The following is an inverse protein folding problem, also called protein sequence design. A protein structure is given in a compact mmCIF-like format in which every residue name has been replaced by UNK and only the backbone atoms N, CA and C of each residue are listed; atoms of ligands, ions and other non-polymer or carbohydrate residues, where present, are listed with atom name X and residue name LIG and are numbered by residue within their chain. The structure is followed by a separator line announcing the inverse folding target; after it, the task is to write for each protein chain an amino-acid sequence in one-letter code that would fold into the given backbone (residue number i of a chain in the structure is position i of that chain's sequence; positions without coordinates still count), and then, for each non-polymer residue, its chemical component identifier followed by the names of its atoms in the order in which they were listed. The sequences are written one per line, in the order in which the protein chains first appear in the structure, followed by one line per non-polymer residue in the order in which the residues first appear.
data_IF_122886875055
#
_entry.id   IF_122886875055
#
_cell.length_a   1.000
_cell.length_b   1.000
_cell.length_c   1.000
_cell.angle_alpha   90.00
_cell.angle_beta   90.00
_cell.angle_gamma   90.00
#
_symmetry.space_group_name_H-M   'P 1'
#
loop_
_entity.id
_entity.type
_entity.pdbx_description
1 polymer ?
#
# COMPACT_ATOMS: atom_id res chain seq x y z
N UNK A 1 0.53 -18.36 -11.57
CA UNK A 1 0.61 -17.29 -10.52
C UNK A 1 2.15 -16.57 -11.05
N UNK A 2 1.94 -15.00 -10.87
CA UNK A 2 3.66 -14.01 -10.96
C UNK A 2 4.12 -14.43 -9.66
N UNK A 3 5.41 -15.11 -9.76
CA UNK A 3 6.03 -15.20 -8.20
C UNK A 3 6.10 -13.25 -7.71
N UNK A 4 5.26 -13.34 -6.72
CA UNK A 4 5.72 -11.61 -5.81
C UNK A 4 7.01 -11.59 -5.58
N UNK A 5 7.46 -10.52 -6.21
CA UNK A 5 8.94 -10.10 -5.91
C UNK A 5 9.21 -8.51 -5.52
N UNK A 6 10.38 -8.10 -5.03
CA UNK A 6 10.32 -6.75 -4.66
C UNK A 6 11.51 -6.24 -5.22
N UNK A 7 11.20 -4.74 -5.32
CA UNK A 7 13.01 -4.35 -6.33
C UNK A 7 12.80 -3.23 -5.20
N UNK A 8 14.18 -2.51 -5.06
CA UNK A 8 14.36 -1.82 -3.62
C UNK A 8 14.99 -0.74 -4.85
N UNK A 9 14.91 0.41 -4.49
CA UNK A 9 15.81 1.80 -5.03
C UNK A 9 16.44 2.42 -4.11
N UNK A 10 17.24 3.55 -4.52
CA UNK A 10 17.59 4.80 -3.28
C UNK A 10 17.44 5.91 -4.27
N UNK A 11 16.77 6.94 -3.50
CA UNK A 11 16.74 8.47 -4.29
C UNK A 11 17.15 9.52 -3.60
N UNK A 12 18.90 9.64 -3.82
CA UNK A 12 19.57 10.30 -3.66
C UNK A 12 19.70 11.66 -4.40
N UNK A 13 19.81 12.93 -3.36
CA UNK A 13 19.93 14.27 -3.81
C UNK A 13 19.09 15.45 -2.87
N UNK A 14 19.63 16.40 -2.89
CA UNK A 14 19.18 18.22 -2.23
C UNK A 14 17.67 18.24 -2.52
N UNK A 15 17.04 17.27 -3.39
CA UNK A 15 16.04 17.66 -3.77
C UNK A 15 14.58 16.76 -3.81
N UNK A 16 15.37 16.02 -3.05
CA UNK A 16 14.75 14.08 -2.95
C UNK A 16 13.69 14.38 -2.23
N UNK A 17 14.06 14.48 -0.89
CA UNK A 17 12.77 14.73 0.27
C UNK A 17 11.62 16.06 -0.31
N UNK A 18 11.96 17.44 -1.25
CA UNK A 18 10.76 17.97 -1.42
C UNK A 18 9.98 17.51 -2.78
N UNK A 19 10.80 16.36 -3.65
CA UNK A 19 9.97 16.14 -4.55
C UNK A 19 9.38 15.20 -3.73
N UNK A 20 9.80 13.99 -2.93
CA UNK A 20 8.81 12.78 -2.14
C UNK A 20 7.77 13.06 -1.83
N UNK A 21 7.78 14.82 -1.41
CA UNK A 21 6.83 15.27 -0.21
C UNK A 21 5.63 16.37 -1.18
N UNK A 22 5.68 16.09 -2.60
CA UNK A 22 4.75 15.82 -3.43
C UNK A 22 4.54 15.02 -4.11
N UNK A 23 4.65 13.91 -4.17
CA UNK A 23 4.48 12.79 -4.59
C UNK A 23 3.73 11.91 -4.11
N UNK A 24 4.21 11.57 -2.61
CA UNK A 24 3.67 10.74 -1.86
C UNK A 24 2.12 10.91 -0.83
N UNK A 25 1.53 10.08 -0.13
CA UNK A 25 0.29 10.38 0.76
C UNK A 25 1.00 10.37 2.19
N UNK A 26 2.43 10.24 2.55
CA UNK A 26 2.47 10.45 3.82
C UNK A 26 3.50 11.60 4.00
N UNK A 27 3.35 12.35 4.86
CA UNK A 27 4.65 13.57 4.98
C UNK A 27 5.68 12.95 5.68
N UNK A 28 6.86 13.22 4.63
CA UNK A 28 8.40 12.66 4.55
C UNK A 28 8.57 13.81 5.27
N UNK A 29 8.49 15.07 5.59
CA UNK A 29 9.15 15.82 6.64
C UNK A 29 9.18 15.31 8.03
N UNK A 30 7.82 15.06 7.86
CA UNK A 30 7.87 14.31 9.55
C UNK A 30 8.46 12.65 9.81
N UNK A 31 8.70 12.64 8.74
CA UNK A 31 8.78 10.35 8.94
C UNK A 31 10.34 10.49 9.86
N UNK A 32 10.13 10.24 10.56
CA UNK A 32 11.55 9.26 11.27
C UNK A 32 12.74 8.98 10.45
N UNK A 33 13.55 9.59 10.66
CA UNK A 33 15.14 8.58 9.94
C UNK A 33 14.73 7.37 10.57
N UNK A 34 15.55 6.64 9.48
CA UNK A 34 15.39 4.80 9.40
C UNK A 34 14.56 4.01 9.97
N UNK A 35 13.06 4.82 9.59
CA UNK A 35 11.81 3.84 9.90
C UNK A 35 11.32 4.20 8.36
N UNK A 36 10.50 2.88 8.07
CA UNK A 36 9.67 2.46 7.12
C UNK A 36 8.44 2.63 6.96
N UNK A 37 7.82 3.55 6.31
CA UNK A 37 6.53 3.34 6.02
C UNK A 37 5.93 3.12 4.77
N UNK A 38 5.24 2.49 5.10
CA UNK A 38 3.91 2.04 3.81
C UNK A 38 3.16 3.69 3.28
N UNK A 39 3.40 3.58 1.91
CA UNK A 39 2.76 5.12 1.58
C UNK A 39 2.42 4.33 0.41
N UNK A 40 1.58 5.48 -0.49
CA UNK A 40 0.95 6.01 -2.08
C UNK A 40 1.42 6.73 -3.07
N UNK A 41 1.82 6.34 -3.99
CA UNK A 41 1.57 7.30 -5.22
C UNK A 41 0.21 7.06 -5.64
N UNK A 42 -0.62 8.57 -5.66
CA UNK A 42 -1.53 8.24 -6.81
C UNK A 42 -1.91 9.13 -7.64
N UNK A 43 -2.75 8.24 -8.77
CA UNK A 43 -3.44 9.40 -9.99
C UNK A 43 -4.25 10.54 -9.38
N UNK A 44 -4.18 11.62 -10.73
CA UNK A 44 -5.00 12.78 -10.27
C UNK A 44 -7.01 12.57 -9.64
N UNK A 45 -7.14 11.08 -9.79
CA UNK A 45 -8.63 10.58 -9.58
C UNK A 45 -8.34 10.08 -7.93
N UNK A 46 -7.02 10.21 -7.21
CA UNK A 46 -6.96 9.78 -5.74
C UNK A 46 -6.68 8.45 -5.98
N UNK A 47 -6.60 7.39 -7.18
CA UNK A 47 -6.75 5.76 -7.09
C UNK A 47 -5.02 5.69 -6.60
N UNK A 48 -4.94 5.04 -6.07
CA UNK A 48 -3.24 4.45 -5.68
C UNK A 48 -2.92 3.76 -7.35
N UNK A 49 -1.84 4.44 -7.82
CA UNK A 49 -0.74 3.91 -8.48
C UNK A 49 0.56 3.27 -8.44
N UNK A 50 1.04 3.23 -7.25
CA UNK A 50 2.13 2.63 -6.62
C UNK A 50 2.05 2.48 -4.94
N UNK A 51 2.00 1.32 -4.64
CA UNK A 51 2.27 1.14 -3.41
C UNK A 51 3.55 1.32 -3.00
N UNK A 52 3.94 1.63 -2.23
CA UNK A 52 5.87 1.83 -1.42
C UNK A 52 5.97 1.91 -0.18
N UNK A 53 6.97 1.03 0.08
CA UNK A 53 7.59 1.06 1.29
C UNK A 53 9.05 2.08 1.50
N UNK A 54 8.63 3.15 2.26
CA UNK A 54 9.52 4.31 2.27
C UNK A 54 10.48 4.61 3.54
N UNK A 55 11.95 4.51 3.32
CA UNK A 55 12.45 4.46 4.74
C UNK A 55 13.15 6.27 4.18
N UNK A 56 13.36 6.78 5.06
CA UNK A 56 13.78 7.92 5.30
C UNK A 56 15.05 7.47 5.93
N UNK A 57 16.72 7.66 5.07
CA UNK A 57 17.60 7.67 5.94
C UNK A 57 18.15 9.44 6.62
N UNK A 58 17.98 9.88 5.45
CA UNK A 58 17.71 11.70 6.15
C UNK A 58 17.77 12.30 5.12
N UNK A 59 17.47 13.58 5.22
CA UNK A 59 16.31 14.55 4.05
C UNK A 59 17.06 14.13 2.43
N UNK A 60 18.44 14.00 2.32
CA UNK A 60 18.75 14.21 0.71
C UNK A 60 18.82 12.34 0.39
N UNK A 61 18.89 11.22 1.34
CA UNK A 61 18.81 9.95 0.78
C UNK A 61 17.62 9.18 1.46
N UNK A 62 16.66 8.30 0.71
CA UNK A 62 15.55 7.58 0.70
C UNK A 62 15.96 6.25 -0.24
N UNK A 63 15.16 5.00 0.81
CA UNK A 63 15.10 4.00 0.01
C UNK A 63 13.77 3.83 -0.27
N UNK A 64 13.57 2.77 -1.15
CA UNK A 64 12.38 2.73 -1.51
C UNK A 64 11.93 1.19 -1.89
N UNK A 65 11.07 1.06 -1.14
CA UNK A 65 11.04 -0.87 -2.47
C UNK A 65 9.12 -0.29 -2.89
N UNK A 66 9.00 -1.64 -3.90
CA UNK A 66 7.69 -1.43 -4.30
C UNK A 66 8.10 -3.13 -4.61
N UNK A 67 6.86 -3.32 -5.37
CA UNK A 67 6.66 -4.77 -6.11
C UNK A 67 7.29 -5.04 -7.64
N UNK A 68 7.83 -5.93 -7.93
CA UNK A 68 9.07 -5.88 -8.86
C UNK A 68 8.42 -5.76 -10.35
N UNK A 69 6.87 -5.84 -10.26
CA UNK A 69 6.45 -5.86 -11.35
C UNK A 69 5.78 -4.27 -12.11
N UNK A 70 5.99 -3.47 -10.87
CA UNK A 70 5.69 -2.37 -10.76
C UNK A 70 6.67 -1.19 -10.92
N UNK A 71 8.40 -1.99 -10.84
CA UNK A 71 9.35 -1.05 -10.93
C UNK A 71 10.07 -0.17 -12.30
N UNK A 72 9.71 -0.95 -13.16
CA UNK A 72 9.88 -0.22 -14.69
C UNK A 72 8.96 1.02 -14.97
N UNK A 73 7.84 0.86 -14.33
CA UNK A 73 6.63 2.16 -14.57
C UNK A 73 7.16 2.86 -13.29
N UNK A 74 7.31 2.70 -11.77
CA UNK A 74 7.90 3.65 -10.97
C UNK A 74 8.67 4.69 -11.60
N UNK A 75 9.95 3.44 -12.26
CA UNK A 75 11.52 4.17 -12.83
C UNK A 75 11.16 5.52 -13.77
N UNK A 76 10.15 5.18 -14.32
CA UNK A 76 9.25 6.01 -15.29
C UNK A 76 9.03 7.56 -14.75
N UNK A 77 8.37 6.78 -13.75
CA UNK A 77 7.38 8.13 -13.13
C UNK A 77 8.65 8.87 -12.61
N UNK A 78 9.02 8.39 -11.76
CA UNK A 78 10.14 9.58 -10.99
C UNK A 78 10.83 10.18 -11.91
N UNK A 79 11.62 9.45 -13.35
CA UNK A 79 12.38 10.06 -14.14
C UNK A 79 11.37 11.52 -14.98
N UNK A 80 9.86 11.26 -15.22
CA UNK A 80 8.95 12.40 -16.13
C UNK A 80 8.75 13.16 -14.63
N UNK A 81 8.94 13.06 -13.16
CA UNK A 81 8.17 14.26 -12.41
C UNK A 81 9.32 14.72 -12.01
N UNK A 82 10.37 13.89 -11.73
CA UNK A 82 11.38 14.61 -10.76
C UNK A 82 12.76 15.04 -11.81
N UNK A 83 12.04 15.50 -13.65
CA UNK A 83 13.40 15.79 -14.87
C UNK A 83 14.08 17.31 -14.21
N UNK A 84 13.91 18.03 -13.43
CA UNK A 84 14.00 19.31 -13.16
C UNK A 84 14.43 19.04 -11.82
N UNK A 85 14.37 18.20 -10.99
CA UNK A 85 15.11 17.80 -9.99
C UNK A 85 16.43 17.18 -9.34
N UNK A 86 17.15 18.20 -8.56
CA UNK A 86 18.38 17.59 -8.21
C UNK A 86 18.60 16.50 -7.44
N UNK A 87 18.21 15.51 -7.85
CA UNK A 87 18.15 14.10 -7.39
C UNK A 87 18.25 12.80 -8.44
N UNK A 88 19.09 11.53 -8.52
CA UNK A 88 18.87 10.00 -9.03
C UNK A 88 18.67 9.13 -8.25
N UNK A 89 17.47 8.60 -9.17
CA UNK A 89 17.06 7.00 -8.21
C UNK A 89 17.84 6.01 -9.31
N UNK A 90 18.35 5.47 -8.25
CA UNK A 90 19.38 3.96 -8.52
C UNK A 90 18.55 2.80 -8.22
N UNK A 91 18.88 1.68 -9.05
CA UNK A 91 18.05 0.54 -8.99
C UNK A 91 18.78 -0.40 -7.37
N UNK A 92 18.60 -0.65 -6.40
CA UNK A 92 19.32 -1.81 -6.06
C UNK A 92 19.20 -2.83 -6.08
N UNK A 93 18.49 -3.70 -6.86
CA UNK A 93 18.40 -5.11 -6.51
C UNK A 93 17.19 -5.63 -6.01
N UNK A 94 17.06 -7.07 -6.16
CA UNK A 94 15.54 -7.67 -5.54
C UNK A 94 15.94 -7.35 -3.88
N UNK A 95 14.79 -7.44 -2.71
CA UNK A 95 14.54 -7.50 -1.29
C UNK A 95 14.14 -8.10 -1.08
N UNK A 96 13.76 -9.35 -0.23
CA UNK A 96 12.81 -9.75 0.45
C UNK A 96 12.52 -9.56 2.07
N UNK A 97 10.71 -9.55 2.16
CA UNK A 97 10.12 -9.19 3.16
C UNK A 97 10.36 -9.57 4.01
N UNK A 98 10.02 -9.24 5.37
CA UNK A 98 9.58 -9.69 6.67
C UNK A 98 8.74 -9.20 7.55
N UNK A 99 8.01 -9.63 8.74
CA UNK A 99 7.32 -9.02 8.75
C UNK A 99 7.50 -9.29 10.37
N UNK A 100 7.62 -7.76 10.77
CA UNK A 100 8.09 -7.55 12.07
C UNK A 100 7.60 -6.57 12.77
N UNK A 101 6.99 -6.72 14.24
CA UNK A 101 6.17 -5.59 14.64
C UNK A 101 5.11 -5.09 14.23
N UNK A 102 4.26 -5.82 13.66
CA UNK A 102 3.02 -4.96 12.52
C UNK A 102 4.13 -4.65 11.62
N UNK A 103 4.41 -4.29 10.75
CA UNK A 103 4.90 -3.83 9.58
C UNK A 103 5.73 -4.70 8.77
N UNK A 104 5.66 -4.29 7.53
CA UNK A 104 6.85 -5.26 6.62
C UNK A 104 8.42 -4.37 6.31
N UNK A 105 9.14 -5.25 6.54
CA UNK A 105 10.86 -5.14 6.68
C UNK A 105 11.44 -5.46 5.44
N UNK A 106 12.37 -5.05 5.07
CA UNK A 106 13.05 -5.16 3.80
C UNK A 106 14.68 -5.87 4.42
N UNK A 107 14.94 -6.84 3.41
CA UNK A 107 16.77 -7.18 3.93
C UNK A 107 16.66 -7.87 2.32
N UNK A 108 18.95 -8.05 2.00
CA UNK A 108 18.80 -8.64 0.75
C UNK A 108 18.71 -10.37 1.17
N UNK A 109 18.28 -10.96 2.33
CA UNK A 109 18.46 -11.85 2.81
C UNK A 109 17.04 -13.06 2.79
N UNK A 110 17.12 -14.21 1.64
CA UNK A 110 16.06 -14.53 1.13
C UNK A 110 15.29 -15.56 2.49
N UNK A 111 13.79 -14.92 2.59
CA UNK A 111 12.92 -14.98 2.71
C UNK A 111 11.26 -15.78 2.21
N UNK A 112 10.65 -16.77 3.04
CA UNK A 112 9.68 -17.52 2.88
C UNK A 112 8.49 -16.19 2.17
N UNK A 113 8.62 -16.00 1.06
CA UNK A 113 7.61 -14.51 0.66
C UNK A 113 5.73 -15.23 0.53
N UNK A 114 5.82 -16.27 0.25
CA UNK A 114 4.12 -17.34 0.67
C UNK A 114 3.96 -17.29 2.07
N UNK A 115 4.81 -17.15 3.50
CA UNK A 115 4.68 -16.75 5.04
C UNK A 115 4.51 -15.23 4.76
N UNK A 116 5.63 -14.46 4.53
CA UNK A 116 5.25 -13.38 4.91
C UNK A 116 3.75 -12.71 4.62
N UNK A 117 3.45 -13.35 2.84
CA UNK A 117 2.04 -12.59 2.80
C UNK A 117 1.18 -12.94 3.43
N UNK A 118 0.78 -14.57 3.78
CA UNK A 118 -0.31 -14.69 4.75
C UNK A 118 0.00 -13.62 6.20
N UNK A 119 1.22 -13.79 6.75
CA UNK A 119 0.96 -12.11 7.77
C UNK A 119 0.59 -11.34 7.55
N UNK A 120 1.58 -10.22 6.35
CA UNK A 120 0.80 -9.23 5.83
C UNK A 120 -0.80 -9.11 5.57
N UNK A 121 -1.26 -10.27 5.17
CA UNK A 121 -3.27 -10.01 4.38
C UNK A 121 -2.98 -10.27 6.09
N UNK A 122 -2.96 -11.25 7.09
CA UNK A 122 -3.78 -11.17 8.41
C UNK A 122 -3.68 -9.91 9.52
N UNK A 123 -2.75 -9.16 8.84
CA UNK A 123 -2.45 -7.92 9.81
C UNK A 123 -2.85 -6.70 8.99
N UNK A 124 -3.80 -6.92 7.62
CA UNK A 124 -4.50 -5.79 7.36
C UNK A 124 -3.80 -5.24 6.16
N UNK A 125 -2.31 -5.90 5.87
CA UNK A 125 -1.18 -4.92 5.49
C UNK A 125 -2.08 -4.93 3.52
N UNK A 126 -2.55 -4.35 3.46
CA UNK A 126 -2.18 -4.14 2.03
C UNK A 126 -1.33 -3.92 0.99
N UNK A 127 -0.91 -4.28 -0.07
CA UNK A 127 0.07 -4.21 -0.76
C UNK A 127 -0.55 -3.59 -2.35
N UNK A 128 -0.21 -3.18 -2.90
CA UNK A 128 -0.19 -2.92 -4.47
C UNK A 128 0.78 -3.28 -5.25
N UNK A 129 0.36 -3.88 -6.08
CA UNK A 129 0.91 -4.74 -7.52
C UNK A 129 0.10 -4.31 -8.91
N UNK A 130 0.72 -4.54 -9.95
CA UNK A 130 0.56 -3.87 -11.14
C UNK A 130 -1.26 -4.72 -11.46
N UNK A 131 -1.63 -5.61 -10.95
CA UNK A 131 -3.05 -6.02 -11.02
C UNK A 131 -4.17 -5.64 -10.60
N UNK A 132 -3.93 -4.73 -9.31
CA UNK A 132 -4.43 -3.34 -8.52
C UNK A 132 -4.22 -2.19 -8.86
N UNK A 133 -3.41 -1.94 -9.62
CA UNK A 133 -2.86 -0.45 -9.66
C UNK A 133 -4.08 0.59 -9.49
N UNK A 134 -4.38 1.79 -10.01
CA UNK A 134 -5.60 3.00 -10.06
C UNK A 134 -7.37 1.77 -9.73
N UNK A 135 -7.34 0.86 -9.34
CA UNK A 135 -8.28 0.16 -8.90
C UNK A 135 -8.94 1.05 -7.34
N UNK A 136 -7.89 1.10 -6.33
CA UNK A 136 -8.49 1.56 -4.54
C UNK A 136 -8.08 2.92 -4.16
N UNK A 137 -9.04 3.55 -3.62
CA UNK A 137 -8.63 4.80 -2.75
C UNK A 137 -7.89 4.71 -1.25
N UNK A 138 -6.44 5.41 -0.94
CA UNK A 138 -5.83 4.74 -0.03
C UNK A 138 -6.53 4.61 1.32
N UNK A 139 -7.45 5.53 1.64
CA UNK A 139 -8.68 5.47 2.43
C UNK A 139 -9.76 3.72 2.70
N UNK A 140 -9.27 3.81 1.09
CA UNK A 140 -10.22 2.41 1.30
C UNK A 140 -9.68 1.08 1.34
N UNK A 141 -8.73 0.97 1.58
CA UNK A 141 -7.40 -0.10 2.21
C UNK A 141 -6.93 0.62 3.49
N UNK A 142 -7.60 1.67 4.09
CA UNK A 142 -7.30 2.06 5.67
C UNK A 142 -6.01 2.52 5.79
N UNK A 143 -5.29 2.95 4.81
CA UNK A 143 -3.95 3.55 4.51
C UNK A 143 -3.73 4.73 5.94
N UNK A 144 -4.26 5.72 6.10
CA UNK A 144 -4.71 6.39 6.58
C UNK A 144 -4.81 6.06 7.89
N UNK A 145 -5.15 4.70 8.37
CA UNK A 145 -4.88 4.24 10.03
C UNK A 145 -3.54 3.46 10.10
N UNK A 146 -2.87 3.11 9.12
CA UNK A 146 -1.57 2.93 8.95
C UNK A 146 -0.64 3.68 9.41
N UNK A 147 -0.83 5.09 9.18
CA UNK A 147 -0.24 6.10 8.89
C UNK A 147 0.42 6.71 8.00
N UNK A 148 -0.21 5.89 6.52
CA UNK A 148 0.53 6.00 5.39
C UNK A 148 -0.04 7.23 4.45
N UNK A 149 -0.89 8.50 5.26
CA UNK A 149 -1.54 9.10 4.32
C UNK A 149 -1.71 10.13 6.09
N UNK A 150 -1.37 11.71 5.12
CA UNK A 150 -1.44 12.27 6.11
C UNK A 150 -2.26 13.44 5.50
N UNK A 151 -3.16 14.38 6.09
CA UNK A 151 -4.04 15.41 5.05
C UNK A 151 -3.41 16.88 5.68
N UNK A 152 -2.87 16.99 6.64
CA UNK A 152 -2.22 18.46 6.96
C UNK A 152 -1.15 18.69 6.30
N UNK A 153 -0.86 18.10 5.26
CA UNK A 153 0.62 18.35 4.50
C UNK A 153 0.53 19.36 3.27
N UNK A 154 1.49 19.42 2.69
CA UNK A 154 1.42 20.11 1.55
C UNK A 154 1.02 19.36 0.40
N UNK A 155 0.88 20.45 -0.92
CA UNK A 155 0.04 19.65 -1.81
C UNK A 155 0.85 18.44 -2.45
N UNK A 156 0.36 16.79 -2.76
CA UNK A 156 0.62 16.08 -3.36
C UNK A 156 -0.37 15.24 -4.43
N UNK A 157 0.31 14.82 -5.09
CA UNK A 157 -0.34 14.23 -6.55
C UNK A 157 -1.91 13.46 -6.18
N UNK A 158 -2.91 14.15 -6.32
CA UNK A 158 -3.98 13.28 -5.96
C UNK A 158 -5.09 13.60 -4.88
N UNK A 159 -4.65 14.61 -3.95
CA UNK A 159 -4.44 15.13 -2.71
C UNK A 159 -6.30 15.70 -2.96
N UNK A 160 -6.19 16.55 -4.07
CA UNK A 160 -7.69 17.28 -4.01
C UNK A 160 -9.01 16.00 -3.54
N UNK A 161 -8.99 14.95 -4.24
CA UNK A 161 -9.70 13.98 -4.32
C UNK A 161 -9.90 13.53 -2.94
N UNK A 162 -8.68 13.11 -2.27
CA UNK A 162 -8.32 12.20 -1.15
C UNK A 162 -8.42 12.99 0.02
N UNK A 163 -8.62 14.57 -0.01
CA UNK A 163 -8.84 15.24 0.76
C UNK A 163 -10.42 15.49 0.88
N UNK A 164 -11.35 15.56 -0.11
CA UNK A 164 -12.48 15.81 -0.18
C UNK A 164 -13.13 14.48 0.17
N UNK A 165 -12.80 13.24 0.28
CA UNK A 165 -13.40 12.10 0.59
C UNK A 165 -13.39 11.97 2.07
N UNK A 166 -11.91 12.81 2.67
CA UNK A 166 -12.00 12.77 4.15
C UNK A 166 -12.43 13.97 4.94
N UNK A 167 -13.08 14.90 4.43
CA UNK A 167 -13.17 16.22 4.89
C UNK A 167 -14.58 16.23 4.69
N UNK A 168 -15.38 15.47 3.70
CA UNK A 168 -16.65 16.04 2.70
C UNK A 168 -17.81 15.04 2.78
N UNK A 169 -16.97 13.52 2.99
CA UNK A 169 -17.46 12.37 2.50
C UNK A 169 -16.90 11.10 3.63
N UNK A 170 -16.89 10.27 3.05
CA UNK A 170 -16.22 9.07 3.73
C UNK A 170 -16.24 7.51 2.39
N UNK A 171 -15.62 6.55 2.50
CA UNK A 171 -15.72 5.64 1.89
C UNK A 171 -16.98 4.67 1.78
N UNK A 172 -17.28 4.22 0.73
CA UNK A 172 -18.91 3.35 0.77
C UNK A 172 -18.32 2.09 1.06
N UNK A 173 -17.10 1.22 0.70
CA UNK A 173 -16.67 -0.08 1.06
C UNK A 173 -15.22 0.34 1.35
N UNK A 174 -14.94 -0.45 2.17
CA UNK A 174 -13.40 -0.16 2.90
C UNK A 174 -12.60 -1.80 3.16
N UNK A 175 -11.86 -1.92 3.45
CA UNK A 175 -10.86 -3.45 3.66
C UNK A 175 -11.05 -3.95 5.25
N UNK A 176 -11.51 -5.29 4.42
CA UNK A 176 -11.72 -6.11 5.47
C UNK A 176 -10.63 -7.38 5.23
N UNK A 177 -11.05 -8.53 6.28
CA UNK A 177 -9.82 -9.92 6.34
C UNK A 177 -11.57 -10.75 6.47
N UNK A 178 -10.91 -11.55 5.60
CA UNK A 178 -12.20 -12.49 5.19
C UNK A 178 -11.21 -13.82 5.20
N UNK A 179 -11.72 -15.19 5.43
CA UNK A 179 -11.11 -16.72 5.53
C UNK A 179 -12.33 -17.62 5.01
N UNK A 180 -11.48 -17.96 3.68
CA UNK A 180 -13.20 -18.98 2.80
C UNK A 180 -11.84 -20.62 2.68
N UNK A 181 -12.50 -21.62 1.71
CA UNK A 181 -12.16 -22.80 1.98
C UNK A 181 -12.20 -22.55 0.43
N UNK A 182 -11.39 -24.15 0.13
CA UNK A 182 -10.63 -23.97 -1.57
C UNK A 182 -9.46 -23.10 -1.91
N UNK A 183 -9.26 -22.89 -3.51
CA UNK A 183 -8.61 -22.25 -4.06
C UNK A 183 -8.44 -20.67 -3.33
N UNK A 184 -7.81 -19.69 -3.31
CA UNK A 184 -7.26 -18.24 -2.78
C UNK A 184 -7.77 -17.75 -4.35
N UNK A 185 -8.60 -16.51 -4.32
CA UNK A 185 -9.03 -15.92 -5.40
C UNK A 185 -7.93 -14.89 -5.93
N UNK A 186 -8.02 -14.34 -7.06
CA UNK A 186 -7.34 -13.89 -8.14
C UNK A 186 -7.28 -12.74 -7.41
N UNK A 187 -5.91 -11.25 -7.54
CA UNK A 187 -5.93 -10.50 -6.57
C UNK A 187 -7.29 -9.51 -7.74
N UNK A 188 -7.69 -8.17 -8.08
CA UNK A 188 -8.71 -7.64 -8.56
C UNK A 188 -9.95 -8.27 -8.99
N UNK A 189 -10.24 -9.73 -8.41
CA UNK A 189 -11.24 -10.50 -8.76
C UNK A 189 -12.78 -9.89 -7.98
N UNK A 190 -13.45 -10.16 -8.61
CA UNK A 190 -14.63 -9.71 -7.90
C UNK A 190 -15.48 -11.06 -7.54
N UNK A 191 -15.23 -11.33 -5.81
CA UNK A 191 -16.30 -12.58 -5.98
C UNK A 191 -17.32 -12.52 -5.44
N UNK A 192 -18.36 -10.82 -5.38
CA UNK A 192 -19.62 -11.09 -5.39
C UNK A 192 -19.43 -9.83 -5.93
N UNK A 193 -20.99 -8.88 -6.46
CA UNK A 193 -21.17 -7.36 -6.69
C UNK A 193 -20.65 -6.72 -5.50
N UNK A 194 -19.65 -5.68 -5.84
CA UNK A 194 -19.07 -4.71 -4.81
C UNK A 194 -18.23 -5.57 -3.65
N UNK A 195 -18.07 -6.80 -4.12
CA UNK A 195 -16.57 -7.53 -2.96
C UNK A 195 -15.72 -7.45 -4.20
N UNK A 196 -14.12 -6.50 -3.84
CA UNK A 196 -13.44 -6.82 -5.06
C UNK A 196 -12.09 -7.05 -3.59
N UNK A 197 -11.40 -7.84 -4.49
CA UNK A 197 -10.35 -8.79 -3.68
C UNK A 197 -9.12 -7.72 -4.13
N UNK A 198 -8.04 -7.70 -2.91
CA UNK A 198 -6.72 -6.71 -2.69
C UNK A 198 -5.98 -7.85 -3.00
N UNK A 199 -5.02 -8.08 -2.08
CA UNK A 199 -4.50 -9.57 -1.87
C UNK A 199 -5.22 -11.00 -1.21
N UNK A 200 -4.56 -11.76 -1.54
CA UNK A 200 -4.91 -13.16 -0.95
C UNK A 200 -3.81 -13.85 -0.95
N UNK A 201 -4.13 -14.59 -0.09
CA UNK A 201 -2.72 -15.94 -0.04
C UNK A 201 -3.25 -17.31 0.52
N UNK A 202 -2.73 -18.55 0.00
CA UNK A 202 -3.60 -19.78 0.10
C UNK A 202 -2.70 -19.92 1.96
N UNK A 203 -3.66 -21.11 2.73
CA UNK A 203 -3.07 -21.41 3.56
C UNK A 203 -3.46 -22.87 3.70
N UNK A 204 -3.11 -23.38 5.22
CA UNK A 204 -3.58 -24.75 5.55
C UNK A 204 -5.11 -24.86 5.48
N UNK A 205 -6.06 -25.56 4.73
CA UNK A 205 -6.86 -25.78 4.77
C UNK A 205 -8.54 -24.31 4.15
N UNK A 206 -7.51 -23.55 2.74
CA UNK A 206 -8.53 -22.54 2.64
C UNK A 206 -7.21 -21.22 1.99
N UNK A 207 -8.09 -20.18 2.40
CA UNK A 207 -6.98 -18.91 1.80
C UNK A 207 -7.51 -18.14 3.14
N UNK A 208 -6.91 -16.71 3.21
CA UNK A 208 -7.03 -15.51 4.05
C UNK A 208 -7.17 -14.54 2.65
N UNK A 209 -7.71 -13.34 2.71
CA UNK A 209 -7.84 -12.52 1.48
C UNK A 209 -8.13 -11.08 2.42
N UNK A 210 -7.54 -10.07 1.98
CA UNK A 210 -8.01 -8.44 2.34
C UNK A 210 -8.99 -8.75 0.92
N UNK A 211 -10.23 -7.64 1.03
CA UNK A 211 -10.98 -7.40 0.10
C UNK A 211 -11.76 -5.46 0.83
N UNK A 212 -11.99 -5.08 -0.48
CA UNK A 212 -12.77 -3.64 -0.33
C UNK A 212 -14.04 -4.41 -0.74
N UNK A 213 -14.81 -3.81 0.65
CA UNK A 213 -16.34 -4.31 0.45
C UNK A 213 -17.70 -3.29 0.88
N UNK A 214 -18.59 -3.56 0.86
CA UNK A 214 -19.43 -2.88 2.32
C UNK A 214 -19.69 -4.41 3.17
N UNK A 215 -19.34 -3.94 4.49
CA UNK A 215 -20.03 -4.59 5.26
C UNK A 215 -21.01 -5.37 5.25
N UNK A 216 -22.63 -5.00 4.48
CA UNK A 216 -23.64 -5.71 4.39
C UNK A 216 -23.47 -6.46 3.06
N UNK A 217 -22.44 -6.45 2.10
CA UNK A 217 -22.20 -7.35 1.09
C UNK A 217 -21.54 -8.44 1.51
N UNK A 218 -20.59 -8.90 2.67
CA UNK A 218 -19.98 -9.88 3.20
C UNK A 218 -20.73 -11.13 3.58
N UNK A 219 -22.19 -10.22 4.14
CA UNK A 219 -23.25 -11.98 4.54
C UNK A 219 -23.85 -12.53 3.91
N UNK A 220 -23.66 -12.15 2.17
CA UNK A 220 -24.24 -13.18 0.97
C UNK A 220 -22.80 -14.13 0.94
N UNK A 221 -21.99 -14.17 1.65
CA UNK A 221 -20.85 -15.07 0.85
C UNK A 221 -20.28 -15.87 1.72
N UNK A 222 -19.97 -17.57 1.46
CA UNK A 222 -19.81 -18.44 2.52
C UNK A 222 -18.46 -18.52 2.84
N UNK A 223 -18.14 -17.38 3.71
CA UNK A 223 -16.94 -16.80 4.48
C UNK A 223 -16.89 -16.53 6.03
N UNK A 224 -15.61 -16.63 6.59
CA UNK A 224 -15.54 -16.16 7.58
C UNK A 224 -14.61 -14.98 7.72
N UNK A 225 -15.57 -13.86 8.42
CA UNK A 225 -15.11 -12.84 8.57
C UNK A 225 -14.48 -12.93 9.31
N UNK A 226 -13.19 -12.14 9.68
CA UNK A 226 -11.91 -11.80 10.66
C UNK A 226 -11.41 -10.52 10.60
N UNK A 227 -11.90 -10.46 12.53
CA UNK A 227 -11.10 -9.41 13.08
C UNK A 227 -9.32 -8.74 12.44
N UNK A 228 -9.50 -7.56 12.07
CA UNK A 228 -8.16 -6.69 11.70
C UNK A 228 -7.79 -6.34 12.73
N UNK A 229 -6.39 -5.90 13.05
CA UNK A 229 -5.87 -5.58 14.52
C UNK A 229 -6.22 -4.29 14.78
N UNK A 230 -6.57 -3.97 15.74
CA UNK A 230 -7.48 -2.98 16.58
C UNK A 230 -6.68 -1.69 16.10
N UNK A 231 -6.12 -1.19 15.62
CA UNK A 231 -6.10 0.23 14.68
C UNK A 231 -6.31 0.52 13.64
N UNK A 232 -7.25 -0.77 13.07
CA UNK A 232 -7.61 -1.23 12.18
C UNK A 232 -9.25 -1.22 11.96
N UNK A 233 -9.51 -1.32 13.21
CA UNK A 233 -10.68 -1.71 13.69
C UNK A 233 -12.05 -0.52 13.70
N UNK A 234 -11.11 0.77 13.71
CA UNK A 234 -12.25 1.92 13.66
C UNK A 234 -13.05 2.54 12.53
N UNK A 235 -13.83 3.39 12.59
CA UNK A 235 -14.60 3.68 11.13
C UNK A 235 -13.57 4.09 10.45
N UNK A 236 -13.63 4.24 9.32
CA UNK A 236 -12.60 4.83 8.27
C UNK A 236 -12.80 6.26 7.76
N UNK A 237 -14.18 6.81 7.99
CA UNK A 237 -14.40 8.25 7.93
C UNK A 237 -13.35 9.00 9.49
N UNK A 238 -13.39 10.47 9.03
CA UNK A 238 -12.47 11.50 9.98
C UNK A 238 -13.32 11.26 11.17
N UNK A 239 -12.60 11.02 12.32
CA UNK A 239 -13.59 11.45 13.74
C UNK A 239 -13.67 12.80 13.96
N UNK A 240 -14.69 12.42 14.52
CA UNK A 240 -15.63 13.79 14.84
C UNK A 240 -15.27 14.41 16.16
#
# INVERSE_FOLDING_TARGET
MSDLAFSSFTLIGVDALKFLQGQVTVNVEALAENTTQYTAICDLKGRIHFGLWLTKRNPEHFEIVTTQDQSEEFAKHIKKFGAFSKMKLEPMGSVFPTFTQDCTTFSAEPTDIAAWQVQAITHGEAFIDQAIEHVFQPQELRLHQRAGVHYDKGCYLGQEVIARLWFKAKPKAWLHLIQGTGSAPAQAEQLNKGIQVVNSAAMDGGYVTLVVARPESLTELDVTVLDLPERLNGDVARPQ
#
